data_IF_805140321033
#
_entry.id   IF_805140321033
#
_cell.length_a   1.000
_cell.length_b   1.000
_cell.length_c   1.000
_cell.angle_alpha   90.00
_cell.angle_beta   90.00
_cell.angle_gamma   90.00
#
_symmetry.space_group_name_H-M   'P 1'
#
loop_
_entity.id
_entity.type
_entity.pdbx_description
1 polymer ?
#
# COMPACT_ATOMS: atom_id res chain seq x y z
N UNK A 1 -15.76 72.46 5.28
CA UNK A 1 -14.39 71.83 5.97
C UNK A 1 -14.71 70.16 5.94
N UNK A 2 -15.88 69.59 6.14
CA UNK A 2 -16.21 68.58 6.45
C UNK A 2 -15.73 67.25 5.10
N UNK A 3 -15.41 67.92 4.06
CA UNK A 3 -15.74 66.60 2.80
C UNK A 3 -14.00 66.17 2.24
N UNK A 4 -13.37 67.60 2.56
CA UNK A 4 -12.04 67.20 2.84
C UNK A 4 -11.51 66.49 3.65
N UNK A 5 -11.89 66.11 4.94
CA UNK A 5 -11.35 65.12 5.70
C UNK A 5 -11.40 63.64 5.55
N UNK A 6 -12.90 63.61 4.95
CA UNK A 6 -13.24 62.39 4.13
C UNK A 6 -12.84 61.62 3.79
N UNK A 7 -12.22 62.31 2.38
CA UNK A 7 -11.55 62.44 1.35
C UNK A 7 -10.11 61.89 1.43
N UNK A 8 -9.26 62.45 2.60
CA UNK A 8 -8.12 62.40 3.15
C UNK A 8 -7.99 61.21 3.76
N UNK A 9 -9.12 60.90 4.60
CA UNK A 9 -9.13 59.37 5.22
C UNK A 9 -8.99 58.60 4.54
N UNK A 10 -9.92 58.59 3.42
CA UNK A 10 -9.78 57.41 2.11
C UNK A 10 -9.16 57.15 1.64
N UNK A 11 -8.27 58.43 1.64
CA UNK A 11 -6.99 57.80 0.64
C UNK A 11 -5.87 56.95 1.46
N UNK A 12 -5.70 57.15 3.02
CA UNK A 12 -4.79 56.71 3.92
C UNK A 12 -5.12 55.35 3.66
N UNK A 13 -6.24 54.68 3.36
CA UNK A 13 -6.43 53.60 3.29
C UNK A 13 -5.63 52.54 2.41
N UNK A 14 -5.58 53.07 0.98
CA UNK A 14 -4.90 52.68 0.36
C UNK A 14 -3.53 52.62 0.47
N UNK A 15 -2.69 51.41 1.51
CA UNK A 15 -1.72 51.49 1.87
C UNK A 15 -1.37 50.47 1.11
N UNK A 16 0.03 50.10 0.26
CA UNK A 16 0.43 49.19 -0.34
C UNK A 16 0.55 47.67 0.10
N UNK A 17 0.19 46.75 0.58
CA UNK A 17 0.34 45.80 0.95
C UNK A 17 1.66 45.03 0.14
N UNK A 18 3.00 45.29 1.02
CA UNK A 18 4.16 44.74 0.40
C UNK A 18 4.02 43.30 0.70
N UNK A 19 4.14 42.31 -0.30
CA UNK A 19 4.24 40.91 0.07
C UNK A 19 5.94 40.28 0.54
N UNK A 20 5.83 40.96 2.19
CA UNK A 20 7.05 40.67 2.32
C UNK A 20 7.40 38.81 3.49
N UNK A 21 8.15 37.97 2.60
CA UNK A 21 8.41 36.59 3.41
C UNK A 21 9.12 37.10 4.76
N UNK A 22 8.58 36.50 5.71
CA UNK A 22 9.84 36.29 6.90
C UNK A 22 9.53 34.91 7.76
N UNK A 23 11.03 34.71 7.66
CA UNK A 23 12.11 33.85 7.66
C UNK A 23 11.89 33.72 9.43
N UNK A 24 11.58 32.71 10.55
CA UNK A 24 11.91 32.57 11.90
C UNK A 24 11.91 31.46 12.91
N UNK A 25 12.50 31.09 13.87
CA UNK A 25 12.58 30.06 14.42
C UNK A 25 11.29 30.08 15.43
N UNK A 26 10.71 28.90 15.78
CA UNK A 26 10.20 28.81 16.81
C UNK A 26 10.67 28.04 17.85
N UNK A 27 10.10 28.38 19.41
CA UNK A 27 10.88 27.24 20.49
C UNK A 27 11.35 26.03 20.43
N UNK A 28 10.79 25.33 19.46
CA UNK A 28 10.61 24.01 19.30
C UNK A 28 12.09 23.70 18.20
N UNK A 29 12.56 24.73 17.76
CA UNK A 29 13.88 24.92 16.51
C UNK A 29 13.02 24.82 15.17
N UNK A 30 12.04 24.94 15.15
CA UNK A 30 11.25 24.71 13.68
C UNK A 30 11.18 25.93 12.94
N UNK A 31 11.86 25.85 11.84
CA UNK A 31 11.98 27.25 10.85
C UNK A 31 10.96 27.30 10.23
N UNK A 32 9.93 28.54 10.07
CA UNK A 32 8.72 29.18 9.61
C UNK A 32 9.15 30.15 8.44
N UNK A 33 7.88 30.15 7.50
CA UNK A 33 8.09 31.35 6.61
C UNK A 33 6.70 31.75 6.00
N UNK A 34 6.49 33.13 6.47
CA UNK A 34 4.64 33.80 6.34
C UNK A 34 5.38 34.60 6.06
N UNK A 35 4.05 35.75 5.33
CA UNK A 35 3.64 36.75 5.05
C UNK A 35 3.60 37.96 6.30
N UNK A 36 3.30 37.04 7.41
CA UNK A 36 2.85 38.19 8.74
C UNK A 36 4.15 37.86 9.78
N UNK A 37 4.87 38.89 10.17
CA UNK A 37 5.86 39.16 11.15
C UNK A 37 5.27 38.39 12.16
N UNK A 38 6.45 37.45 12.97
CA UNK A 38 6.25 36.89 14.17
C UNK A 38 5.96 37.74 15.43
N UNK A 39 5.09 37.30 16.66
CA UNK A 39 5.42 38.33 17.57
C UNK A 39 6.38 38.94 18.01
N UNK A 40 6.15 40.14 18.65
CA UNK A 40 7.67 41.04 18.51
C UNK A 40 8.83 40.31 19.10
N UNK A 41 8.61 39.73 20.04
CA UNK A 41 9.55 38.70 21.13
C UNK A 41 10.59 37.65 20.28
N UNK A 42 10.12 37.91 18.72
CA UNK A 42 10.93 37.02 18.29
C UNK A 42 11.53 37.38 17.12
N UNK A 43 12.97 36.71 16.65
CA UNK A 43 14.01 37.31 15.51
C UNK A 43 13.56 37.41 14.75
N UNK A 44 13.17 38.04 13.31
CA UNK A 44 13.19 37.27 12.35
C UNK A 44 13.57 37.95 11.31
N UNK A 45 13.72 37.31 9.97
CA UNK A 45 14.82 37.57 9.14
C UNK A 45 13.61 37.70 7.86
N UNK A 46 13.58 39.44 7.55
CA UNK A 46 12.84 39.62 5.78
C UNK A 46 13.71 38.80 4.86
N UNK A 47 13.01 38.31 4.25
CA UNK A 47 13.22 37.38 3.07
C UNK A 47 12.62 38.57 1.81
N UNK A 48 13.80 38.91 0.58
CA UNK A 48 13.15 39.38 -0.34
C UNK A 48 13.46 38.16 -1.79
N UNK A 49 11.87 37.65 -1.96
CA UNK A 49 11.69 36.56 -3.08
C UNK A 49 11.83 37.33 -4.15
N UNK A 50 12.40 37.11 -5.08
CA UNK A 50 12.67 37.57 -6.40
C UNK A 50 11.86 36.56 -6.83
N UNK A 51 10.58 36.83 -7.34
CA UNK A 51 9.37 36.51 -8.32
C UNK A 51 10.29 36.08 -10.11
N UNK A 52 10.48 34.90 -9.76
CA UNK A 52 11.23 34.74 -11.20
C UNK A 52 9.80 34.37 -12.32
N UNK A 53 9.03 34.99 -13.05
CA UNK A 53 8.52 34.25 -13.99
C UNK A 53 8.55 32.99 -14.66
N UNK A 54 7.45 32.02 -14.73
CA UNK A 54 7.48 31.01 -15.32
C UNK A 54 7.97 30.68 -16.17
N UNK A 55 9.00 30.25 -17.05
CA UNK A 55 9.57 30.34 -18.59
C UNK A 55 8.47 30.24 -19.41
N UNK A 56 8.73 31.27 -20.87
CA UNK A 56 7.59 31.38 -21.62
C UNK A 56 7.35 30.45 -22.75
N UNK A 57 8.26 28.73 -22.47
CA UNK A 57 7.75 27.73 -23.50
C UNK A 57 6.96 26.80 -22.74
N UNK A 58 6.00 26.44 -23.34
CA UNK A 58 4.97 25.01 -23.03
C UNK A 58 6.34 24.24 -22.71
N UNK A 59 6.19 23.88 -21.28
CA UNK A 59 7.15 22.63 -20.88
C UNK A 59 6.25 21.80 -20.89
N UNK A 60 6.67 20.98 -21.99
CA UNK A 60 5.95 19.40 -22.14
C UNK A 60 6.62 18.61 -21.05
N UNK A 61 6.32 18.30 -20.12
CA UNK A 61 6.03 18.05 -18.67
C UNK A 61 5.68 16.30 -19.03
N UNK A 62 4.90 16.56 -19.61
CA UNK A 62 3.97 15.12 -19.76
C UNK A 62 5.14 14.12 -20.71
N UNK A 63 5.67 14.51 -22.05
CA UNK A 63 6.54 13.88 -22.81
C UNK A 63 7.80 13.91 -21.58
N UNK A 64 8.25 14.43 -20.91
CA UNK A 64 9.77 14.49 -20.27
C UNK A 64 9.26 13.52 -18.70
N UNK A 65 7.90 13.58 -18.24
CA UNK A 65 7.90 12.39 -17.93
C UNK A 65 8.06 11.15 -17.97
N UNK A 66 7.47 10.54 -19.64
CA UNK A 66 7.30 9.50 -19.73
C UNK A 66 8.04 9.09 -20.89
N UNK A 67 9.57 9.73 -20.52
CA UNK A 67 10.86 9.13 -20.74
C UNK A 67 11.45 8.94 -20.09
N UNK A 68 11.59 9.71 -18.61
CA UNK A 68 12.35 9.42 -17.54
C UNK A 68 11.47 8.40 -16.85
N UNK A 69 9.98 7.61 -17.11
CA UNK A 69 9.60 6.35 -16.46
C UNK A 69 10.16 5.64 -17.68
N UNK A 70 10.52 5.18 -18.81
CA UNK A 70 10.97 4.83 -19.79
C UNK A 70 12.11 4.35 -19.74
N UNK A 71 12.94 5.37 -18.98
CA UNK A 71 14.71 5.13 -18.60
C UNK A 71 14.75 4.19 -17.08
N UNK A 72 14.05 4.36 -16.19
CA UNK A 72 13.91 3.95 -14.75
C UNK A 72 13.54 2.26 -15.04
N UNK A 73 12.25 2.29 -16.27
CA UNK A 73 12.10 0.60 -16.55
C UNK A 73 12.99 0.09 -17.10
N UNK A 74 13.96 0.45 -18.00
CA UNK A 74 14.57 0.23 -18.61
C UNK A 74 16.22 -0.59 -17.79
N UNK A 75 16.39 0.79 -16.75
CA UNK A 75 17.30 0.34 -15.78
C UNK A 75 17.40 -1.03 -14.68
N UNK A 76 15.75 -1.00 -14.51
CA UNK A 76 15.43 -1.75 -13.34
C UNK A 76 15.41 -3.22 -14.29
N UNK A 77 15.46 -3.25 -15.60
CA UNK A 77 15.34 -4.65 -16.44
C UNK A 77 16.30 -4.96 -16.44
N UNK A 78 17.57 -4.16 -16.83
CA UNK A 78 19.17 -4.20 -16.97
C UNK A 78 19.57 -4.77 -15.81
N UNK A 79 19.27 -4.23 -14.40
CA UNK A 79 19.93 -4.29 -13.21
C UNK A 79 19.37 -5.70 -12.44
N UNK A 80 17.82 -6.42 -12.95
CA UNK A 80 18.02 -7.81 -12.80
C UNK A 80 17.85 -8.74 -13.47
N UNK A 81 18.53 -8.34 -14.60
CA UNK A 81 19.38 -9.44 -15.79
C UNK A 81 17.81 -9.65 -16.26
N UNK A 82 16.30 -9.34 -16.65
CA UNK A 82 15.21 -9.81 -16.82
C UNK A 82 14.95 -8.78 -17.96
N UNK A 83 14.10 -9.38 -19.48
CA UNK A 83 14.02 -7.87 -19.86
C UNK A 83 12.61 -7.38 -19.73
N UNK A 84 12.45 -6.22 -20.13
CA UNK A 84 11.73 -5.36 -20.14
C UNK A 84 9.90 -5.66 -19.69
N UNK A 85 9.58 -6.64 -20.50
CA UNK A 85 8.19 -7.01 -20.88
C UNK A 85 8.16 -8.56 -19.34
N UNK A 86 8.66 -8.60 -18.61
CA UNK A 86 8.99 -9.51 -17.91
C UNK A 86 8.72 -8.75 -16.46
N UNK A 87 9.55 -7.38 -17.20
CA UNK A 87 9.05 -6.70 -15.38
C UNK A 87 7.35 -6.16 -14.94
N UNK A 88 6.48 -5.67 -16.23
CA UNK A 88 5.52 -5.86 -16.35
C UNK A 88 4.80 -6.74 -16.05
N UNK A 89 5.34 -7.98 -15.95
CA UNK A 89 4.31 -9.51 -15.96
C UNK A 89 3.73 -9.36 -15.09
N UNK A 90 2.13 -9.14 -15.05
CA UNK A 90 1.32 -9.33 -13.12
C UNK A 90 2.05 -10.42 -12.91
N UNK A 91 2.00 -10.59 -12.12
CA UNK A 91 3.09 -11.71 -11.18
C UNK A 91 1.13 -12.94 -11.36
N UNK A 92 1.63 -13.91 -12.62
CA UNK A 92 0.85 -14.60 -13.05
C UNK A 92 0.04 -15.71 -11.98
N UNK A 93 -1.38 -15.65 -11.48
CA UNK A 93 -1.49 -16.63 -10.48
C UNK A 93 -0.26 -16.63 -9.35
N UNK A 94 -0.21 -15.76 -8.51
CA UNK A 94 0.39 -16.36 -7.14
C UNK A 94 -1.04 -17.40 -6.78
N UNK A 95 -0.54 -18.87 -6.66
CA UNK A 95 -1.68 -19.81 -6.36
C UNK A 95 -2.56 -19.07 -5.58
N UNK A 96 -3.59 -19.12 -5.45
CA UNK A 96 -4.59 -18.68 -4.63
C UNK A 96 -3.76 -19.96 -2.91
N UNK A 97 -3.62 -18.94 -2.42
CA UNK A 97 -2.61 -19.44 -0.98
C UNK A 97 -4.25 -19.95 -0.18
N UNK A 98 -4.32 -21.08 -0.44
CA UNK A 98 -5.41 -22.00 0.51
C UNK A 98 -5.03 -21.11 1.37
N UNK A 99 -5.74 -20.26 2.21
CA UNK A 99 -6.13 -19.94 3.47
C UNK A 99 -6.38 -21.17 4.03
N UNK A 100 -5.77 -21.72 5.52
CA UNK A 100 -6.28 -23.03 5.22
C UNK A 100 -7.38 -22.97 5.89
N UNK A 101 -8.70 -23.39 5.25
CA UNK A 101 -10.14 -23.29 6.03
C UNK A 101 -10.08 -24.41 7.09
N UNK A 102 -10.76 -23.31 8.18
CA UNK A 102 -9.76 -24.05 9.47
C UNK A 102 -10.32 -24.94 9.88
N UNK A 103 -10.25 -26.28 10.08
CA UNK A 103 -11.15 -27.44 10.26
C UNK A 103 -10.75 -27.17 12.05
N UNK A 104 -11.70 -27.33 12.57
CA UNK A 104 -12.32 -27.38 14.47
C UNK A 104 -11.60 -28.75 15.05
N UNK A 105 -10.50 -28.15 16.04
CA UNK A 105 -9.96 -29.64 16.82
C UNK A 105 -10.77 -30.40 16.46
N UNK A 106 -11.97 -31.11 17.14
CA UNK A 106 -12.62 -32.24 17.20
C UNK A 106 -12.38 -32.82 15.47
N UNK A 107 -12.85 -32.13 14.58
CA UNK A 107 -12.62 -32.55 13.60
C UNK A 107 -10.94 -32.67 12.91
N UNK A 108 -10.29 -32.24 13.28
CA UNK A 108 -8.75 -32.19 12.66
C UNK A 108 -8.30 -33.87 13.55
N UNK A 109 -8.60 -33.94 14.67
CA UNK A 109 -8.49 -35.08 15.27
C UNK A 109 -9.52 -36.46 14.97
N UNK A 110 -10.13 -36.48 14.56
CA UNK A 110 -11.11 -37.29 13.59
C UNK A 110 -10.12 -37.52 11.65
N UNK A 111 -10.02 -36.62 11.77
CA UNK A 111 -8.97 -36.91 10.56
C UNK A 111 -8.11 -37.62 10.99
N UNK A 112 -7.13 -36.90 11.61
CA UNK A 112 -5.69 -37.72 12.33
C UNK A 112 -5.77 -39.46 12.35
N UNK A 113 -6.96 -39.50 13.02
CA UNK A 113 -7.74 -41.21 13.53
C UNK A 113 -7.63 -41.98 12.36
N UNK A 114 -8.60 -40.92 11.53
CA UNK A 114 -8.95 -41.39 9.91
C UNK A 114 -8.22 -42.05 9.16
N UNK A 115 -6.77 -41.40 9.33
CA UNK A 115 -6.05 -41.57 8.34
C UNK A 115 -4.80 -42.74 8.83
N UNK A 116 -4.90 -42.69 9.66
CA UNK A 116 -4.20 -43.43 10.50
C UNK A 116 -4.60 -45.03 10.60
N UNK A 117 -5.97 -45.06 10.87
CA UNK A 117 -6.73 -46.54 10.54
C UNK A 117 -6.83 -47.00 9.18
N UNK A 118 -6.65 -45.89 8.52
CA UNK A 118 -6.36 -46.17 6.45
C UNK A 118 -5.36 -46.18 6.73
N UNK A 119 -3.90 -46.28 6.91
CA UNK A 119 -2.81 -46.43 6.97
C UNK A 119 -2.51 -47.92 7.67
N UNK A 120 -2.79 -47.88 8.89
CA UNK A 120 -3.07 -49.11 9.63
C UNK A 120 -3.66 -50.41 8.69
N UNK A 121 -4.77 -50.15 7.92
CA UNK A 121 -5.89 -51.30 7.87
C UNK A 121 -4.76 -51.55 5.62
N UNK A 122 -4.39 -50.54 5.42
CA UNK A 122 -3.52 -50.88 4.50
C UNK A 122 -2.32 -51.54 4.17
N UNK A 123 -1.72 -51.52 5.58
CA UNK A 123 -0.51 -51.98 6.19
C UNK A 123 -0.45 -53.80 6.98
N UNK A 124 -1.64 -53.51 7.66
CA UNK A 124 -1.96 -55.00 8.28
C UNK A 124 -1.92 -56.10 7.33
N UNK A 125 -1.49 -57.27 8.01
CA UNK A 125 -1.90 -58.50 7.02
C UNK A 125 -3.77 -59.35 7.85
N UNK A 126 -3.51 -58.34 9.02
CA UNK A 126 -4.49 -59.54 9.46
C UNK A 126 -6.37 -59.54 9.13
N UNK A 127 -6.66 -60.55 9.22
CA UNK A 127 -8.16 -60.75 8.71
C UNK A 127 -8.38 -60.98 6.90
N UNK A 128 -9.54 -60.70 6.64
CA UNK A 128 -9.92 -60.98 4.99
C UNK A 128 -9.45 -59.78 4.27
N UNK A 129 -8.23 -59.81 3.03
CA UNK A 129 -8.51 -58.31 2.11
C UNK A 129 -9.87 -57.86 2.16
N UNK A 130 -10.78 -58.30 1.76
CA UNK A 130 -12.43 -57.63 1.52
C UNK A 130 -12.53 -56.61 2.53
N UNK A 131 -12.75 -57.61 3.81
CA UNK A 131 -13.25 -56.50 4.59
C UNK A 131 -12.32 -55.17 5.28
N UNK A 132 -11.26 -55.64 5.14
CA UNK A 132 -9.90 -54.29 5.14
C UNK A 132 -10.71 -53.16 3.92
N UNK A 133 -10.44 -53.73 3.23
CA UNK A 133 -10.75 -53.04 1.69
C UNK A 133 -12.34 -52.41 1.73
N UNK A 134 -13.23 -52.54 2.83
CA UNK A 134 -14.34 -52.24 3.20
C UNK A 134 -14.60 -50.81 4.49
N UNK A 135 -13.66 -51.22 5.17
CA UNK A 135 -12.83 -50.44 6.82
C UNK A 135 -12.49 -49.06 5.96
N UNK A 136 -11.70 -49.27 5.08
CA UNK A 136 -10.83 -47.96 3.91
C UNK A 136 -11.97 -47.79 3.83
N UNK A 137 -12.62 -47.99 2.76
CA UNK A 137 -13.25 -46.98 2.20
C UNK A 137 -14.46 -46.41 2.74
N UNK A 138 -15.22 -47.24 4.04
CA UNK A 138 -15.93 -46.70 5.40
C UNK A 138 -14.99 -45.35 5.91
N UNK A 139 -13.98 -45.84 5.93
CA UNK A 139 -12.83 -44.25 6.29
C UNK A 139 -12.52 -43.18 5.85
N UNK A 140 -12.39 -43.24 4.19
CA UNK A 140 -12.19 -42.54 3.21
C UNK A 140 -13.59 -41.42 2.89
N UNK A 141 -15.26 -42.40 2.92
CA UNK A 141 -15.92 -41.67 2.93
C UNK A 141 -16.50 -40.63 4.18
N UNK A 142 -15.92 -41.22 5.58
CA UNK A 142 -16.03 -40.02 6.38
C UNK A 142 -15.61 -38.57 6.13
N UNK A 143 -14.13 -39.26 6.11
CA UNK A 143 -12.67 -38.26 5.65
C UNK A 143 -13.57 -37.15 4.44
N UNK A 144 -13.53 -38.16 3.65
CA UNK A 144 -14.89 -37.12 2.61
C UNK A 144 -16.01 -36.40 2.82
N UNK A 145 -16.71 -36.64 3.98
CA UNK A 145 -18.04 -35.91 4.40
C UNK A 145 -17.45 -34.57 5.45
N UNK A 146 -16.51 -35.19 6.10
CA UNK A 146 -15.31 -33.73 7.22
C UNK A 146 -15.05 -32.56 5.94
N UNK A 147 -14.53 -32.98 4.87
CA UNK A 147 -14.12 -32.33 4.21
C UNK A 147 -14.88 -31.59 3.15
N UNK A 148 -16.11 -31.96 2.79
CA UNK A 148 -17.07 -31.33 2.36
C UNK A 148 -18.08 -30.42 3.11
N UNK A 149 -18.03 -30.58 4.50
CA UNK A 149 -18.43 -29.68 5.83
C UNK A 149 -17.39 -28.51 5.32
N UNK A 150 -16.19 -28.09 5.44
CA UNK A 150 -15.30 -27.75 5.28
C UNK A 150 -15.40 -26.97 3.99
N UNK A 151 -16.16 -27.31 2.43
CA UNK A 151 -15.98 -26.51 1.26
C UNK A 151 -14.28 -27.11 1.01
N UNK A 152 -14.21 -27.68 1.03
CA UNK A 152 -12.61 -28.44 1.21
C UNK A 152 -12.65 -29.52 0.03
N UNK A 153 -11.81 -29.16 -1.01
CA UNK A 153 -12.21 -30.49 -2.10
C UNK A 153 -11.36 -31.51 -1.49
N UNK A 154 -12.14 -33.28 -1.10
CA UNK A 154 -11.69 -34.47 -0.78
C UNK A 154 -9.66 -34.84 -1.61
N UNK A 155 -9.35 -35.22 -0.95
CA UNK A 155 -8.03 -35.98 -1.65
C UNK A 155 -8.52 -37.29 -2.12
#
# INVERSE_FOLDING_TARGET
MKPVLTFAVMLALVLPARAQVYKWTDADGQVHYGGTPPAADRPSQTLDIQSQPTPEGEVDNVSSMRRATRELRELRAVNRGVPVRELDRPRSSRRKKNTPTHIGYEDQAKIDNLNSDIRRLSSSTLGSASSRAREIHAAKSELRQIYRKYGIKPP
#
